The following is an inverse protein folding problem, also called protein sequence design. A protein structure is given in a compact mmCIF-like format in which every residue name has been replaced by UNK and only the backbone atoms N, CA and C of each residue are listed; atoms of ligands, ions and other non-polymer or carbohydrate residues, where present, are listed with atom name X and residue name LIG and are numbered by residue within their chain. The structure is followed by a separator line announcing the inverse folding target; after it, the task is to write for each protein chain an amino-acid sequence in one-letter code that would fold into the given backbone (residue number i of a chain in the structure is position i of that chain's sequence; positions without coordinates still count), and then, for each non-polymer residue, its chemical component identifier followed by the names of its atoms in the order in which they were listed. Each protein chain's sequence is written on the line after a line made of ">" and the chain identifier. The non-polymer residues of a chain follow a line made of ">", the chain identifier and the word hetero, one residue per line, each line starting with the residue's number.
data_IF_350764333106
#
_entry.id   IF_350764333106
#
_cell.length_a   1.000
_cell.length_b   1.000
_cell.length_c   1.000
_cell.angle_alpha   90.00
_cell.angle_beta   90.00
_cell.angle_gamma   90.00
#
_symmetry.space_group_name_H-M   'P 1'
#
loop_
_entity.id
_entity.type
_entity.pdbx_description
1 polymer ?
#
# COMPACT_ATOMS: atom_id res chain seq x y z
N UNK A 1 16.75 -0.08 32.30
CA UNK A 1 15.72 -0.67 32.89
C UNK A 1 14.37 0.55 32.76
N UNK A 2 14.66 1.70 33.46
CA UNK A 2 14.14 2.91 33.29
C UNK A 2 13.75 3.26 31.68
N UNK A 3 14.61 3.64 31.17
CA UNK A 3 14.62 3.98 29.66
C UNK A 3 13.89 3.18 28.32
N UNK A 4 14.26 1.93 28.72
CA UNK A 4 13.22 0.95 27.90
C UNK A 4 11.67 0.87 28.67
N UNK A 5 11.36 0.87 29.74
CA UNK A 5 9.71 0.68 30.12
C UNK A 5 9.93 2.47 29.28
N UNK A 6 10.02 3.52 29.41
CA UNK A 6 9.52 4.66 29.51
C UNK A 6 9.40 4.71 27.23
N UNK A 7 10.16 3.55 26.87
CA UNK A 7 10.27 3.90 25.60
C UNK A 7 8.95 2.72 24.61
N UNK A 8 8.38 1.72 25.89
CA UNK A 8 7.47 1.16 25.39
C UNK A 8 6.44 1.86 26.30
N UNK A 9 6.20 2.67 26.83
CA UNK A 9 5.11 3.41 27.61
C UNK A 9 4.73 2.57 28.90
N UNK A 10 5.19 1.93 29.09
CA UNK A 10 5.31 1.10 30.74
C UNK A 10 5.92 1.84 32.15
N UNK A 11 6.30 3.58 32.03
CA UNK A 11 6.88 3.58 33.20
C UNK A 11 5.98 3.57 34.43
N UNK A 12 4.53 3.46 34.23
CA UNK A 12 3.78 3.55 35.56
C UNK A 12 3.54 2.51 35.75
N UNK A 13 3.74 1.00 34.79
CA UNK A 13 3.74 -0.23 35.16
C UNK A 13 4.93 -0.76 35.61
N UNK A 14 5.82 -0.01 35.75
CA UNK A 14 7.20 -0.60 36.30
C UNK A 14 7.38 -1.97 37.61
N UNK A 15 5.82 -1.37 38.28
CA UNK A 15 6.16 -2.71 39.90
C UNK A 15 5.36 -3.59 39.56
N UNK A 16 4.30 -3.77 38.49
CA UNK A 16 3.34 -4.98 37.99
C UNK A 16 3.56 -5.96 37.70
N UNK A 17 3.43 -6.82 38.36
CA UNK A 17 3.45 -8.42 37.42
C UNK A 17 3.30 -8.67 36.64
N UNK A 18 3.35 -9.73 35.64
CA UNK A 18 2.89 -10.15 34.02
C UNK A 18 1.56 -10.10 34.11
N UNK A 19 0.79 -11.03 35.01
CA UNK A 19 -0.45 -11.68 34.99
C UNK A 19 -1.71 -10.15 35.95
N UNK A 20 -1.11 -8.84 35.71
CA UNK A 20 -1.96 -7.61 36.28
C UNK A 20 -1.51 -6.99 35.11
N UNK A 21 -1.01 -7.29 33.96
CA UNK A 21 -0.65 -6.62 32.87
C UNK A 21 -2.12 -7.26 31.62
N UNK A 22 -1.79 -6.39 30.40
CA UNK A 22 -2.85 -6.60 29.58
C UNK A 22 -1.92 -7.53 28.90
N UNK A 23 -3.08 -7.96 27.69
CA UNK A 23 -1.73 -8.80 26.70
C UNK A 23 -0.59 -8.07 25.70
N UNK A 24 -1.32 -6.94 24.84
CA UNK A 24 -0.85 -5.33 24.52
C UNK A 24 0.43 -4.94 25.72
N UNK A 25 0.02 -5.04 26.81
CA UNK A 25 1.30 -4.18 28.16
C UNK A 25 2.10 -5.70 28.19
N UNK A 26 2.23 -6.57 28.18
CA UNK A 26 2.56 -8.21 28.27
C UNK A 26 3.86 -7.82 27.03
N UNK A 27 3.36 -7.54 25.83
CA UNK A 27 3.92 -8.02 24.62
C UNK A 27 5.00 -6.59 24.24
N UNK A 28 4.75 -5.50 25.22
CA UNK A 28 5.71 -4.60 25.27
C UNK A 28 6.65 -4.83 26.24
N UNK A 29 6.33 -5.46 27.51
CA UNK A 29 7.50 -6.07 27.95
C UNK A 29 8.35 -6.76 27.81
N UNK A 30 7.99 -7.49 26.75
CA UNK A 30 8.79 -8.94 25.62
C UNK A 30 9.74 -7.64 24.81
N UNK A 31 9.31 -7.14 24.23
CA UNK A 31 10.03 -6.17 23.07
C UNK A 31 10.98 -5.46 24.04
N UNK A 32 10.91 -4.60 25.33
CA UNK A 32 11.54 -4.18 26.03
C UNK A 32 12.53 -5.11 26.35
N UNK A 33 12.04 -6.49 26.98
CA UNK A 33 13.18 -7.54 27.38
C UNK A 33 14.44 -7.75 26.32
N UNK A 34 13.77 -8.00 24.49
CA UNK A 34 14.46 -8.38 23.62
C UNK A 34 15.42 -7.13 23.48
N UNK A 35 14.75 -6.07 23.60
CA UNK A 35 15.78 -3.97 23.11
C UNK A 35 17.10 -4.21 24.29
N UNK A 36 16.94 -4.93 25.71
CA UNK A 36 17.70 -4.17 26.51
C UNK A 36 18.82 -5.04 26.89
N UNK A 37 19.34 -6.02 25.75
CA UNK A 37 20.86 -6.41 25.73
C UNK A 37 21.31 -5.67 24.62
N UNK A 38 20.88 -4.68 23.94
CA UNK A 38 21.44 -4.37 22.48
C UNK A 38 21.85 -5.19 21.72
N UNK A 39 21.09 -5.98 21.16
CA UNK A 39 21.49 -7.12 20.41
C UNK A 39 22.28 -7.20 18.78
N UNK A 40 22.55 -7.89 18.27
CA UNK A 40 23.28 -6.92 17.31
C UNK A 40 21.97 -7.89 15.79
N UNK A 41 21.47 -8.97 16.07
CA UNK A 41 19.77 -8.91 15.10
C UNK A 41 18.90 -9.33 16.35
N UNK A 42 17.61 -8.63 16.07
CA UNK A 42 16.47 -8.89 16.48
C UNK A 42 15.62 -9.43 15.43
N UNK A 43 14.76 -10.49 15.94
CA UNK A 43 13.91 -11.13 15.15
C UNK A 43 12.59 -11.29 15.74
N UNK A 44 11.67 -10.69 14.95
CA UNK A 44 10.15 -10.15 15.50
C UNK A 44 9.14 -10.32 14.48
N UNK A 45 8.40 -11.78 15.73
CA UNK A 45 7.46 -12.87 15.12
C UNK A 45 6.43 -11.96 15.13
N UNK A 46 5.45 -10.98 14.63
CA UNK A 46 3.71 -10.41 14.62
C UNK A 46 3.99 -9.68 16.09
N UNK A 47 4.75 -8.93 16.24
CA UNK A 47 5.31 -8.31 17.79
C UNK A 47 4.03 -7.39 17.96
N UNK A 48 3.35 -7.32 16.93
CA UNK A 48 2.31 -5.85 17.42
C UNK A 48 0.42 -6.24 17.20
N UNK A 49 0.29 -7.67 16.70
CA UNK A 49 -0.79 -8.36 16.21
C UNK A 49 -1.98 -8.29 17.28
N UNK A 50 -1.87 -7.53 18.73
CA UNK A 50 -2.54 -7.92 20.23
C UNK A 50 -2.98 -6.49 20.65
N UNK A 51 -2.35 -5.17 19.77
CA UNK A 51 -2.81 -3.98 20.00
C UNK A 51 -3.73 -3.43 18.97
N UNK A 52 -4.03 -2.65 19.75
CA UNK A 52 -5.12 -1.46 18.50
C UNK A 52 -4.64 -0.85 17.77
N UNK A 53 -4.90 -0.27 16.52
CA UNK A 53 -4.19 0.13 15.49
C UNK A 53 -3.46 1.58 15.62
N UNK A 54 -4.13 2.28 16.75
CA UNK A 54 -3.81 3.34 17.00
C UNK A 54 -2.40 3.18 18.05
N UNK A 55 -2.73 2.50 18.88
CA UNK A 55 -1.49 1.98 19.78
C UNK A 55 -0.26 1.34 19.03
N UNK A 56 -0.36 0.31 17.84
CA UNK A 56 -0.08 -0.07 16.76
C UNK A 56 1.14 0.40 15.97
N UNK A 57 0.63 1.83 15.25
CA UNK A 57 1.35 2.76 14.88
C UNK A 57 2.28 3.70 15.49
N UNK A 58 2.15 4.01 16.87
CA UNK A 58 2.92 4.88 17.33
C UNK A 58 4.16 4.08 17.93
N UNK A 59 3.51 2.19 18.58
CA UNK A 59 4.87 1.53 18.38
C UNK A 59 5.44 1.16 17.62
N UNK A 60 4.94 0.85 16.43
CA UNK A 60 6.16 0.80 15.37
C UNK A 60 7.23 1.82 15.11
N UNK A 61 6.52 3.09 15.18
CA UNK A 61 7.71 4.41 14.94
C UNK A 61 8.51 4.28 15.83
N UNK A 62 8.11 4.41 17.11
CA UNK A 62 8.94 4.03 18.32
C UNK A 62 10.24 3.22 17.67
N UNK A 63 9.96 1.82 17.78
CA UNK A 63 10.66 0.70 17.40
C UNK A 63 11.81 1.18 16.20
N UNK A 64 11.27 1.67 15.21
CA UNK A 64 12.25 1.98 14.27
C UNK A 64 13.14 3.11 14.76
N UNK A 65 12.51 4.19 15.54
CA UNK A 65 13.90 4.72 15.78
C UNK A 65 14.82 4.17 16.65
N UNK A 66 14.62 3.26 17.38
CA UNK A 66 14.90 2.76 18.67
C UNK A 66 16.70 2.07 17.99
N UNK A 67 15.79 1.03 16.85
CA UNK A 67 16.47 0.30 15.83
C UNK A 67 17.71 0.98 15.05
N UNK A 68 17.14 1.93 14.50
CA UNK A 68 18.06 3.22 13.83
C UNK A 68 19.08 3.67 14.97
N UNK A 69 19.20 4.12 16.59
CA UNK A 69 19.82 5.13 17.05
C UNK A 69 20.45 3.62 17.88
N UNK A 70 20.40 2.37 17.52
CA UNK A 70 20.75 1.46 18.10
C UNK A 70 21.72 0.99 17.16
N UNK A 71 21.58 1.10 15.45
CA UNK A 71 22.38 0.67 14.56
C UNK A 71 21.72 -1.12 14.71
N UNK A 72 20.66 -1.37 15.26
CA UNK A 72 20.27 -2.95 15.46
C UNK A 72 19.80 -2.99 14.09
N UNK A 73 20.13 -4.47 13.30
CA UNK A 73 19.62 -5.56 12.61
C UNK A 73 18.28 -6.03 13.08
N UNK A 74 17.23 -5.45 12.22
CA UNK A 74 15.65 -6.47 12.51
C UNK A 74 15.56 -7.33 11.05
N UNK A 75 14.65 -8.49 12.12
CA UNK A 75 13.95 -8.90 11.01
C UNK A 75 12.03 -8.97 11.80
N UNK A 76 11.40 -8.84 10.87
CA UNK A 76 10.50 -8.57 11.32
C UNK A 76 9.39 -9.27 10.77
N UNK A 77 8.69 -10.22 10.77
CA UNK A 77 7.73 -10.76 10.06
C UNK A 77 6.30 -10.26 10.96
N UNK A 78 5.52 -9.85 9.83
CA UNK A 78 3.99 -9.18 10.15
C UNK A 78 2.93 -9.88 8.77
N UNK A 79 1.74 -9.76 9.08
CA UNK A 79 0.63 -9.90 7.88
C UNK A 79 -0.34 -8.34 7.93
N UNK A 80 0.56 -7.16 8.28
CA UNK A 80 -0.27 -5.73 8.39
C UNK A 80 0.96 -5.18 7.29
N UNK A 81 0.66 -4.76 6.07
CA UNK A 81 1.46 -3.89 5.52
C UNK A 81 1.28 -2.23 5.69
N UNK A 82 0.71 -1.82 6.63
CA UNK A 82 1.20 -0.61 6.66
C UNK A 82 1.96 -0.50 8.02
N UNK A 83 2.37 -1.70 9.12
CA UNK A 83 3.61 -1.90 9.93
C UNK A 83 4.77 -2.31 9.03
N UNK A 84 4.79 -3.37 8.00
CA UNK A 84 5.64 -3.31 6.92
C UNK A 84 6.18 -2.09 6.66
N UNK A 85 5.12 -0.91 6.23
CA UNK A 85 5.55 0.31 5.78
C UNK A 85 6.49 1.38 6.36
N UNK A 86 5.73 1.21 7.21
CA UNK A 86 6.20 2.33 8.37
C UNK A 86 7.69 1.67 9.13
N UNK A 87 7.86 0.40 9.26
CA UNK A 87 8.85 0.20 10.05
C UNK A 87 10.25 -0.13 9.00
N UNK A 88 9.92 -0.56 8.28
CA UNK A 88 11.16 -1.52 7.30
C UNK A 88 12.06 -0.20 6.69
N UNK A 89 12.77 -0.73 6.32
CA UNK A 89 14.10 -0.02 5.40
C UNK A 89 13.67 -1.23 3.79
N UNK A 90 13.58 -2.22 3.98
CA UNK A 90 13.31 -2.92 2.52
C UNK A 90 12.26 -3.73 3.79
N UNK A 91 11.08 -4.33 2.48
CA UNK A 91 9.89 -5.14 3.02
C UNK A 91 10.61 -7.06 1.67
N UNK A 92 10.28 -7.57 2.24
CA UNK A 92 9.89 -8.76 0.94
C UNK A 92 8.33 -9.50 1.67
N UNK A 93 7.83 -9.62 0.20
CA UNK A 93 6.66 -10.30 0.13
C UNK A 93 7.06 -12.19 -0.02
N UNK A 94 5.77 -12.39 0.52
CA UNK A 94 6.17 -14.04 0.43
C UNK A 94 5.10 -14.60 -0.30
N UNK A 95 4.84 -15.48 -1.23
CA UNK A 95 3.72 -16.42 -2.16
C UNK A 95 4.16 -17.39 -1.26
N UNK A 96 3.41 -18.79 -1.00
CA UNK A 96 3.48 -19.93 -1.09
C UNK A 96 5.02 -20.48 -0.39
N UNK A 97 5.52 -19.86 0.26
CA UNK A 97 6.51 -20.20 0.92
C UNK A 97 8.54 -19.34 -0.27
N UNK A 98 7.73 -18.92 -1.17
CA UNK A 98 8.43 -18.05 -1.72
C UNK A 98 8.52 -16.54 -1.81
N UNK A 99 10.35 -16.41 -1.44
CA UNK A 99 9.86 -14.43 -1.69
C UNK A 99 9.83 -14.25 -3.18
N UNK A 100 8.96 -13.24 -3.44
CA UNK A 100 8.45 -12.66 -4.99
C UNK A 100 8.85 -11.16 -5.01
N UNK A 101 8.90 -10.49 -4.16
CA UNK A 101 9.67 -9.21 -4.24
C UNK A 101 10.73 -9.00 -2.53
N UNK A 102 11.73 -8.14 -3.09
CA UNK A 102 12.58 -7.78 -1.88
C UNK A 102 12.32 -6.37 -2.02
N UNK A 103 11.87 -5.07 -2.09
CA UNK A 103 12.36 -3.81 -2.18
C UNK A 103 12.10 -3.26 -1.16
N UNK A 104 11.83 -1.83 -1.40
CA UNK A 104 11.43 -0.67 -0.62
C UNK A 104 10.36 -0.56 -0.42
N UNK A 105 9.67 -0.25 0.37
CA UNK A 105 8.33 0.18 0.75
C UNK A 105 7.15 1.16 -0.57
N UNK A 106 8.26 2.10 -1.25
CA UNK A 106 8.07 2.85 -2.01
C UNK A 106 7.80 2.13 -3.43
N UNK A 107 9.23 1.76 -3.62
CA UNK A 107 9.23 0.36 -4.89
C UNK A 107 8.07 -0.94 -4.84
N UNK A 108 7.62 -1.21 -3.57
CA UNK A 108 7.11 -2.42 -3.49
C UNK A 108 5.57 -2.35 -4.08
N UNK A 109 4.98 -0.80 -3.46
CA UNK A 109 4.08 0.15 -3.95
C UNK A 109 3.12 0.29 -4.98
N UNK A 110 4.09 1.28 -5.35
CA UNK A 110 4.55 1.68 -6.84
C UNK A 110 4.92 0.52 -8.07
N UNK A 111 5.69 0.43 -7.89
CA UNK A 111 6.42 -0.99 -9.03
C UNK A 111 6.11 -2.54 -8.04
N UNK A 112 4.92 -2.75 -8.02
CA UNK A 112 4.75 -4.29 -7.92
C UNK A 112 5.40 -5.08 -9.24
N UNK A 113 6.29 -6.08 -8.63
CA UNK A 113 6.44 -6.97 -9.45
C UNK A 113 5.85 -7.97 -10.21
N UNK A 114 4.61 -8.21 -9.86
CA UNK A 114 3.00 -9.31 -10.22
C UNK A 114 1.94 -8.51 -9.61
N UNK A 115 0.83 -8.95 -10.33
CA UNK A 115 -0.48 -8.62 -9.89
C UNK A 115 -0.24 -8.84 -8.23
N UNK A 116 -0.31 -10.25 -8.14
CA UNK A 116 -0.10 -10.92 -6.82
C UNK A 116 0.42 -9.86 -5.93
N UNK A 117 1.60 -9.26 -5.96
CA UNK A 117 2.03 -8.10 -5.34
C UNK A 117 1.24 -7.07 -4.89
N UNK A 118 0.72 -6.80 -6.33
CA UNK A 118 0.18 -5.47 -6.40
C UNK A 118 -1.29 -5.14 -5.64
N UNK A 119 -2.18 -6.48 -5.84
CA UNK A 119 -3.00 -6.68 -4.98
C UNK A 119 -2.88 -7.10 -3.08
N UNK A 120 -1.74 -7.11 -3.27
CA UNK A 120 -1.52 -7.85 -1.31
C UNK A 120 -0.71 -6.26 -1.11
N UNK A 121 -0.10 -5.50 -1.91
CA UNK A 121 0.66 -4.28 -1.04
C UNK A 121 -0.11 -2.94 -0.60
N UNK A 122 -1.38 -2.88 -1.33
CA UNK A 122 -2.51 -2.24 -1.37
C UNK A 122 -3.43 -1.71 -1.94
N UNK A 123 -4.35 -1.07 -1.89
CA UNK A 123 -5.58 -0.90 -2.39
C UNK A 123 -5.47 0.02 -4.26
N UNK A 124 -6.29 -0.59 -5.03
CA UNK A 124 -6.32 -0.60 -6.76
C UNK A 124 -7.01 -1.04 -7.13
N UNK A 125 -7.37 -0.55 -8.32
CA UNK A 125 -7.95 -1.17 -9.61
C UNK A 125 -6.81 -1.78 -10.46
N UNK A 126 -7.27 -2.78 -11.46
CA UNK A 126 -6.64 -3.08 -12.20
C UNK A 126 -7.24 -3.14 -13.89
N UNK A 127 -7.31 -2.20 -14.78
CA UNK A 127 -8.25 -1.59 -15.70
C UNK A 127 -7.74 -2.16 -16.67
N UNK A 128 -8.32 -2.64 -17.98
CA UNK A 128 -7.65 -2.91 -18.90
C UNK A 128 -7.26 -2.06 -20.39
N UNK A 129 -6.44 -2.40 -20.59
CA UNK A 129 -6.03 -1.82 -21.87
C UNK A 129 -5.74 -2.15 -23.00
N UNK A 130 -5.44 -1.54 -24.37
CA UNK A 130 -4.51 -1.81 -25.33
C UNK A 130 -3.05 -1.52 -25.39
N UNK A 131 -1.75 -2.58 -25.91
CA UNK A 131 -1.19 -1.62 -26.58
C UNK A 131 -1.29 -1.11 -27.83
N UNK A 132 -0.90 0.24 -28.20
CA UNK A 132 -0.65 0.59 -29.51
C UNK A 132 0.03 1.50 -29.51
N UNK A 133 1.11 1.60 -30.62
CA UNK A 133 1.69 2.66 -30.96
C UNK A 133 2.35 3.26 -30.13
N UNK A 134 3.22 1.78 -28.89
CA UNK A 134 4.22 2.26 -27.63
C UNK A 134 3.25 3.24 -26.30
N UNK A 135 2.05 3.22 -26.84
CA UNK A 135 1.26 3.68 -25.45
C UNK A 135 0.03 2.57 -25.46
N UNK A 136 -0.55 2.60 -24.11
CA UNK A 136 -1.64 1.76 -23.45
C UNK A 136 -2.74 2.76 -23.57
N UNK A 137 -3.56 2.58 -25.01
CA UNK A 137 -4.69 2.66 -24.82
C UNK A 137 -6.04 2.36 -23.77
N UNK A 138 -6.30 3.08 -22.67
CA UNK A 138 -7.36 2.70 -21.60
C UNK A 138 -8.61 3.70 -21.89
N UNK A 139 -9.91 3.16 -20.87
CA UNK A 139 -10.47 4.64 -20.42
C UNK A 139 -10.37 5.71 -19.95
N UNK A 140 -9.04 5.58 -19.06
CA UNK A 140 -8.54 6.83 -18.64
C UNK A 140 -7.64 7.70 -19.70
N UNK A 141 -7.73 7.18 -20.73
CA UNK A 141 -6.94 7.87 -22.07
C UNK A 141 -5.99 6.89 -22.15
N UNK A 142 -4.75 7.46 -22.97
CA UNK A 142 -3.82 7.44 -23.19
C UNK A 142 -2.73 7.16 -22.56
N UNK A 143 -2.21 6.22 -22.27
CA UNK A 143 -1.17 5.95 -21.00
C UNK A 143 0.17 5.67 -21.36
N UNK A 144 1.18 6.09 -21.23
CA UNK A 144 2.42 6.48 -21.81
C UNK A 144 3.49 5.74 -20.28
N UNK A 145 4.56 5.14 -21.44
CA UNK A 145 5.70 4.46 -20.39
C UNK A 145 6.74 5.78 -20.13
N UNK A 146 6.45 6.06 -19.03
CA UNK A 146 7.67 7.24 -18.63
C UNK A 146 8.71 6.51 -17.91
N UNK A 147 9.96 6.64 -18.79
CA UNK A 147 11.23 6.19 -18.04
C UNK A 147 12.03 7.17 -18.09
N UNK A 148 13.04 7.43 -16.86
CA UNK A 148 13.86 8.82 -16.69
C UNK A 148 15.23 8.58 -18.07
N UNK A 149 14.52 8.29 -19.25
CA UNK A 149 15.87 8.76 -20.08
C UNK A 149 15.68 9.65 -20.95
N UNK A 150 16.66 10.39 -20.78
CA UNK A 150 16.82 11.51 -21.23
C UNK A 150 17.33 11.47 -22.45
N UNK A 151 16.95 11.54 -23.30
CA UNK A 151 17.48 11.80 -24.81
C UNK A 151 19.56 12.63 -24.63
N UNK A 152 20.81 12.86 -25.89
CA UNK A 152 21.04 13.78 -25.58
C UNK A 152 21.49 15.04 -25.57
N UNK A 153 19.74 15.54 -25.95
CA UNK A 153 19.10 17.10 -26.15
C UNK A 153 18.63 17.16 -24.49
N UNK A 154 18.31 16.35 -23.45
CA UNK A 154 17.73 16.43 -22.31
C UNK A 154 16.08 16.29 -22.42
N UNK A 155 15.72 15.92 -23.35
CA UNK A 155 14.08 15.97 -23.76
C UNK A 155 13.98 14.66 -22.93
N UNK A 156 12.75 14.05 -22.37
CA UNK A 156 12.57 12.96 -22.05
C UNK A 156 11.43 12.05 -22.98
N UNK A 157 12.45 11.11 -22.82
CA UNK A 157 12.14 9.71 -23.97
C UNK A 157 10.93 8.74 -23.29
N UNK A 158 9.91 8.95 -23.98
CA UNK A 158 9.37 7.58 -24.44
C UNK A 158 9.76 5.90 -24.42
N UNK A 159 9.53 5.02 -23.91
CA UNK A 159 9.89 4.13 -24.64
C UNK A 159 8.68 3.06 -24.82
N UNK A 160 8.63 2.05 -25.77
CA UNK A 160 7.74 1.35 -26.41
C UNK A 160 7.83 0.25 -25.22
N UNK A 161 6.37 -0.12 -25.20
CA UNK A 161 6.34 -1.52 -24.06
C UNK A 161 6.85 -2.39 -24.91
N UNK A 162 7.50 -3.34 -24.38
CA UNK A 162 8.45 -4.83 -25.10
C UNK A 162 6.91 -5.91 -25.34
N UNK A 163 5.40 -5.20 -25.72
CA UNK A 163 4.48 -5.94 -25.95
C UNK A 163 4.37 -5.64 -27.30
N UNK A 164 3.44 -6.36 -28.18
CA UNK A 164 3.23 -6.40 -29.68
C UNK A 164 2.04 -5.39 -29.29
N UNK A 165 1.59 -4.68 -30.38
CA UNK A 165 0.96 -4.30 -30.88
C UNK A 165 -0.37 -5.02 -30.65
N UNK A 166 -2.08 -4.62 -30.10
CA UNK A 166 -2.66 -4.98 -29.86
C UNK A 166 -2.67 -6.34 -29.15
N UNK A 167 -1.65 -6.35 -28.26
CA UNK A 167 -1.94 -7.09 -27.19
C UNK A 167 -2.62 -6.17 -25.94
N UNK A 168 -3.98 -7.22 -25.06
CA UNK A 168 -4.52 -6.85 -24.08
C UNK A 168 -3.51 -7.14 -22.34
N UNK A 169 -3.62 -5.72 -22.13
CA UNK A 169 -2.97 -5.68 -20.95
C UNK A 169 -3.89 -5.33 -19.61
N UNK A 170 -3.47 -5.14 -18.56
CA UNK A 170 -3.89 -4.72 -17.54
C UNK A 170 -3.13 -3.56 -16.61
N UNK A 171 -3.62 -2.72 -16.26
CA UNK A 171 -2.77 -1.46 -15.89
C UNK A 171 -3.66 -1.34 -13.93
N UNK A 172 -2.42 -1.17 -13.59
CA UNK A 172 -1.96 -0.75 -12.09
C UNK A 172 -2.83 0.45 -12.07
N UNK A 173 -3.86 1.09 -11.50
CA UNK A 173 -4.13 2.44 -11.30
C UNK A 173 -4.79 2.19 -9.70
N UNK A 174 -3.72 3.57 -8.46
CA UNK A 174 -3.61 3.23 -7.16
C UNK A 174 -4.51 4.64 -7.28
N UNK A 175 -5.34 4.17 -6.17
CA UNK A 175 -6.16 5.89 -5.75
C UNK A 175 -5.27 7.07 -5.45
N UNK A 176 -4.05 7.22 -5.32
CA UNK A 176 -3.01 8.17 -5.74
C UNK A 176 -2.96 8.55 -7.04
N UNK A 177 -3.06 7.70 -7.91
CA UNK A 177 -3.08 8.15 -9.68
C UNK A 177 -3.75 8.90 -9.81
N UNK A 178 -5.00 8.94 -9.34
CA UNK A 178 -6.46 9.37 -9.57
C UNK A 178 -6.50 10.95 -9.05
N UNK A 179 -5.90 12.02 -9.73
CA UNK A 179 -6.37 13.22 -9.15
C UNK A 179 -7.75 14.17 -9.17
N UNK A 180 -8.22 14.56 -7.86
CA UNK A 180 -9.49 15.27 -8.07
C UNK A 180 -9.61 16.27 -8.65
N UNK A 181 -10.06 16.70 -9.86
CA UNK A 181 -10.21 18.06 -10.11
C UNK A 181 -11.51 18.36 -11.11
N UNK A 182 -12.47 19.26 -10.32
CA UNK A 182 -13.28 19.77 -10.99
C UNK A 182 -13.50 20.55 -12.34
N UNK A 183 -12.44 20.92 -12.40
CA UNK A 183 -12.53 21.63 -13.77
C UNK A 183 -12.21 20.74 -15.23
N UNK A 184 -11.34 19.63 -14.25
CA UNK A 184 -11.28 18.34 -15.84
C UNK A 184 -12.41 18.06 -16.63
N UNK A 185 -12.25 18.01 -18.09
CA UNK A 185 -12.69 17.83 -19.08
C UNK A 185 -13.08 16.10 -18.81
N UNK A 186 -12.56 15.02 -17.95
CA UNK A 186 -13.06 14.13 -17.85
C UNK A 186 -13.12 13.95 -16.60
N UNK A 187 -14.55 12.78 -16.63
CA UNK A 187 -15.28 12.99 -15.48
C UNK A 187 -15.38 11.21 -15.00
N UNK A 188 -16.38 10.93 -14.05
CA UNK A 188 -16.57 9.95 -13.60
C UNK A 188 -17.35 9.92 -12.79
N UNK A 189 -18.50 8.42 -12.48
CA UNK A 189 -19.74 8.29 -12.10
C UNK A 189 -19.48 7.63 -10.83
N UNK A 190 -19.56 8.88 -9.79
CA UNK A 190 -19.57 8.52 -7.75
C UNK A 190 -20.36 7.08 -7.79
N UNK A 191 -19.92 5.98 -7.73
CA UNK A 191 -20.48 4.74 -7.34
C UNK A 191 -20.53 4.08 -5.75
N UNK A 192 -19.80 4.92 -5.21
CA UNK A 192 -19.15 4.80 -3.78
C UNK A 192 -18.54 5.71 -2.88
N UNK A 193 -18.42 5.86 -1.76
CA UNK A 193 -17.85 6.91 -1.58
C UNK A 193 -17.43 6.26 0.24
N UNK A 194 -16.46 6.16 1.14
CA UNK A 194 -15.96 6.07 2.08
C UNK A 194 -14.96 7.11 3.05
N UNK A 195 -15.84 7.80 4.19
CA UNK A 195 -14.54 8.20 4.90
C UNK A 195 -13.97 8.18 5.88
N UNK A 196 -12.39 8.35 5.22
CA UNK A 196 -11.87 8.28 5.68
C UNK A 196 -10.70 9.41 6.65
N UNK A 197 -11.64 10.27 7.26
CA UNK A 197 -10.98 11.26 8.11
C UNK A 197 -10.66 12.63 7.55
N UNK A 198 -9.43 12.10 7.36
CA UNK A 198 -8.34 13.78 6.23
C UNK A 198 -9.29 13.35 4.98
N UNK A 199 -9.14 12.39 4.08
CA UNK A 199 -9.70 12.22 2.52
C UNK A 199 -11.10 11.00 2.81
N UNK A 200 -11.90 11.35 1.58
CA UNK A 200 -12.96 10.24 0.98
C UNK A 200 -12.18 9.16 0.40
N UNK A 201 -12.46 8.00 0.15
CA UNK A 201 -11.52 7.28 -0.90
C UNK A 201 -13.35 7.33 -1.38
N UNK A 202 -13.37 7.58 -2.76
CA UNK A 202 -14.23 7.43 -3.71
C UNK A 202 -13.97 5.73 -4.69
N UNK A 203 -15.37 5.18 -4.94
CA UNK A 203 -15.32 4.62 -5.86
C UNK A 203 -15.83 4.82 -7.24
N UNK A 204 -15.35 5.04 -8.03
CA UNK A 204 -15.27 5.81 -9.44
C UNK A 204 -15.64 4.77 -10.78
N UNK A 205 -16.52 4.96 -11.94
CA UNK A 205 -17.46 4.44 -12.43
C UNK A 205 -16.91 4.83 -13.66
N UNK A 206 -15.38 4.51 -14.80
CA UNK A 206 -15.31 4.92 -15.75
C UNK A 206 -16.96 4.83 -17.12
N UNK A 207 -16.24 5.38 -18.33
CA UNK A 207 -17.40 5.61 -19.36
C UNK A 207 -17.60 4.12 -19.93
N UNK A 208 -16.70 3.09 -20.02
CA UNK A 208 -16.83 1.42 -20.42
C UNK A 208 -17.21 0.83 -19.43
N UNK A 209 -17.55 1.13 -17.95
CA UNK A 209 -18.68 0.87 -16.82
C UNK A 209 -17.02 -0.04 -15.82
N UNK A 210 -15.98 0.20 -16.53
CA UNK A 210 -14.80 -0.11 -14.67
C UNK A 210 -14.56 0.94 -14.48
N UNK A 211 -14.77 -0.03 -12.55
CA UNK A 211 -14.36 0.54 -11.82
C UNK A 211 -12.51 1.20 -11.43
N UNK A 212 -12.89 2.51 -10.42
CA UNK A 212 -11.33 2.73 -10.13
C UNK A 212 -11.51 3.10 -8.66
N UNK A 213 -10.60 3.58 -8.12
CA UNK A 213 -10.27 4.23 -6.73
C UNK A 213 -9.75 5.57 -7.00
N UNK A 214 -10.23 6.59 -6.15
CA UNK A 214 -9.64 7.82 -5.89
C UNK A 214 -9.32 8.51 -4.76
N UNK A 215 -8.55 9.06 -3.97
CA UNK A 215 -8.07 9.46 -2.72
C UNK A 215 -8.55 10.58 -2.87
N UNK A 216 -9.20 11.53 -2.40
CA UNK A 216 -9.91 12.71 -2.41
C UNK A 216 -10.17 13.57 -1.35
N UNK A 217 -9.60 14.94 -0.71
CA UNK A 217 -9.70 15.78 0.06
C UNK A 217 -11.02 15.54 1.23
N UNK A 218 -11.02 15.61 2.51
CA UNK A 218 -12.26 15.32 3.18
C UNK A 218 -13.17 16.53 2.84
N UNK A 219 -13.01 18.02 2.49
CA UNK A 219 -13.57 19.23 2.07
C UNK A 219 -14.54 19.32 1.01
N UNK A 220 -13.98 18.27 -0.02
CA UNK A 220 -14.67 17.82 -1.31
C UNK A 220 -15.95 16.37 -1.29
N UNK A 221 -17.19 16.72 -0.91
CA UNK A 221 -17.99 15.68 -0.57
C UNK A 221 -18.56 16.05 -1.97
N UNK A 222 -18.33 14.99 -2.37
CA UNK A 222 -19.41 14.15 -4.12
C UNK A 222 -20.14 13.47 -3.64
N UNK A 223 -21.72 13.39 -3.85
CA UNK A 223 -22.84 12.41 -3.77
C UNK A 223 -22.11 11.28 -4.36
N UNK A 224 -23.14 9.85 -4.13
CA UNK A 224 -23.30 8.70 -4.64
C UNK A 224 -24.05 9.18 -5.86
N UNK A 225 -23.80 8.75 -7.47
CA UNK A 225 -24.69 9.11 -8.47
C UNK A 225 -24.03 10.59 -8.91
N UNK A 226 -23.54 11.62 -8.58
CA UNK A 226 -23.51 12.65 -9.04
C UNK A 226 -21.90 12.18 -10.09
N UNK A 227 -21.24 12.81 -11.03
CA UNK A 227 -19.75 13.09 -11.64
C UNK A 227 -18.92 13.87 -10.86
N UNK A 228 -17.98 13.45 -10.66
CA UNK A 228 -16.53 14.08 -10.73
C UNK A 228 -15.57 14.51 -11.59
N UNK A 229 -14.97 15.46 -11.67
CA UNK A 229 -13.98 15.63 -12.45
C UNK A 229 -12.55 14.86 -11.87
N UNK A 230 -11.95 14.25 -12.84
CA UNK A 230 -10.70 13.06 -12.25
C UNK A 230 -9.52 13.81 -14.03
N UNK A 231 -8.39 13.80 -13.22
CA UNK A 231 -7.08 13.67 -13.99
C UNK A 231 -5.86 12.92 -13.61
N UNK A 232 -5.89 11.48 -14.57
CA UNK A 232 -5.19 10.43 -14.19
C UNK A 232 -3.52 10.82 -14.49
N UNK A 233 -2.94 10.95 -13.17
CA UNK A 233 -1.43 11.34 -12.98
C UNK A 233 -0.72 10.01 -12.63
N UNK A 234 -0.78 9.17 -13.53
CA UNK A 234 0.18 7.47 -13.66
C UNK A 234 1.95 8.13 -13.24
N UNK A 235 2.65 8.47 -12.04
CA UNK A 235 3.81 8.74 -12.57
C UNK A 235 4.74 7.32 -12.60
N UNK A 236 4.69 5.63 -12.05
CA UNK A 236 4.92 4.97 -11.87
C UNK A 236 4.06 4.04 -12.90
N UNK A 237 3.72 3.95 -14.20
CA UNK A 237 2.77 2.96 -14.70
C UNK A 237 3.35 1.51 -14.88
N UNK A 238 2.84 0.85 -14.20
CA UNK A 238 2.64 -0.89 -14.16
C UNK A 238 1.66 -1.59 -14.88
N UNK A 239 2.16 -2.32 -15.83
CA UNK A 239 1.30 -3.03 -16.80
C UNK A 239 1.72 -4.71 -16.49
N UNK A 240 0.90 -5.70 -16.48
CA UNK A 240 0.90 -7.06 -16.81
C UNK A 240 0.20 -7.32 -17.56
N UNK A 241 0.10 -8.26 -18.38
CA UNK A 241 -0.42 -9.38 -19.30
C UNK A 241 -1.42 -10.11 -18.80
N UNK A 242 -2.85 -9.34 -19.66
CA UNK A 242 -3.78 -10.42 -18.56
C UNK A 242 -3.93 -11.92 -18.56
N UNK A 243 -3.53 -12.61 -19.09
CA UNK A 243 -2.90 -14.06 -18.47
C UNK A 243 -2.27 -14.33 -17.25
N UNK A 244 -1.82 -13.32 -16.72
CA UNK A 244 -0.84 -13.50 -15.50
C UNK A 244 -1.82 -12.86 -14.45
N UNK A 245 -2.77 -12.07 -14.60
CA UNK A 245 -3.74 -11.57 -13.99
C UNK A 245 -4.56 -12.49 -13.40
N UNK A 246 -5.43 -13.16 -14.54
CA UNK A 246 -6.30 -14.44 -14.42
C UNK A 246 -5.77 -15.45 -13.92
N UNK A 247 -4.63 -15.79 -14.01
CA UNK A 247 -3.95 -17.23 -13.49
C UNK A 247 -4.03 -17.08 -11.29
N UNK A 248 -4.13 -15.55 -11.27
CA UNK A 248 -3.52 -14.93 -9.71
C UNK A 248 -4.74 -15.10 -9.13
N UNK A 249 -6.38 -15.45 -9.26
CA UNK A 249 -7.38 -15.29 -8.82
C UNK A 249 -7.50 -15.41 -7.49
N UNK A 250 -7.23 -14.93 -6.29
CA UNK A 250 -7.09 -14.50 -5.19
C UNK A 250 -8.96 -14.34 -4.57
N UNK A 251 -9.68 -13.42 -5.77
CA UNK A 251 -10.36 -12.65 -5.56
C UNK A 251 -11.72 -13.25 -4.85
N UNK A 252 -12.09 -14.61 -4.34
CA UNK A 252 -13.31 -15.17 -3.55
C UNK A 252 -13.14 -15.31 -2.35
N UNK A 253 -12.41 -15.37 -1.31
CA UNK A 253 -11.72 -15.59 -0.34
C UNK A 253 -11.37 -14.85 0.82
N UNK A 254 -11.29 -13.79 0.62
CA UNK A 254 -11.08 -12.16 1.37
C UNK A 254 -11.64 -11.36 1.20
N UNK A 255 -12.61 -10.91 0.19
CA UNK A 255 -13.57 -9.55 0.18
C UNK A 255 -14.85 -10.08 0.78
N UNK A 256 -15.20 -11.22 0.95
CA UNK A 256 -16.44 -11.50 2.29
C UNK A 256 -15.84 -10.82 3.28
N UNK A 257 -14.89 -10.94 3.68
CA UNK A 257 -14.87 -10.47 5.41
C UNK A 257 -14.41 -9.11 5.80
N UNK A 258 -14.41 -8.57 4.51
CA UNK A 258 -14.11 -7.18 5.02
C UNK A 258 -15.25 -6.28 4.59
N UNK A 259 -16.86 -6.65 4.59
CA UNK A 259 -17.96 -5.94 4.51
C UNK A 259 -19.28 -6.32 5.47
N UNK A 260 -19.05 -7.05 6.30
CA UNK A 260 -19.76 -7.92 7.00
C UNK A 260 -19.72 -7.46 8.52
N UNK A 261 -18.41 -6.60 8.98
CA UNK A 261 -18.79 -5.75 10.21
C UNK A 261 -19.32 -4.72 10.41
N UNK A 262 -19.98 -3.93 10.16
CA UNK A 262 -21.10 -2.82 10.85
C UNK A 262 -22.66 -3.53 10.48
N UNK A 263 -23.36 -3.89 11.56
CA UNK A 263 -24.57 -3.53 11.75
C UNK A 263 -24.79 -3.63 13.30
#
# INVERSE_FOLDING_TARGET
>A
MAEMLSLVELTEHADKRPNELSGGQQQRVALARALAPKPKLLLLDEPFSNLDVVLRESLAMNVRDILKRTNTTAILVTHDQNEAFALADKVGVMDKGRLVQWATPSELYHEPVSPFVAEFVGEGAMIDGIIKEGRVETALGNIYRRMEVYDQSGQPQYCEYDYPNGTPIKVLVRPDDIIHDDDSTQTALVIGRVFRGANYLYRLQLDDGQSILSLVASHHNHEIGSHIGILPLLEHVVVFDEKEVNATTWSEYDRSSRVDEDV
#
